data_IF_959798942909
#
_entry.id   IF_959798942909
#
_cell.length_a   1.000
_cell.length_b   1.000
_cell.length_c   1.000
_cell.angle_alpha   90.00
_cell.angle_beta   90.00
_cell.angle_gamma   90.00
#
_symmetry.space_group_name_H-M   'P 1'
#
loop_
_entity.id
_entity.type
_entity.pdbx_description
1 polymer ?
#
# COMPACT_ATOMS: atom_id res chain seq x y z
N UNK A 1 12.87 9.43 1.88
CA UNK A 1 13.96 8.67 3.05
C UNK A 1 13.49 8.86 5.01
N UNK A 2 13.11 10.28 5.01
CA UNK A 2 13.35 10.71 6.31
C UNK A 2 11.80 9.95 7.14
N UNK A 3 10.44 9.50 5.96
CA UNK A 3 9.17 9.42 5.90
C UNK A 3 9.24 8.32 6.69
N UNK A 4 9.55 6.91 6.88
CA UNK A 4 9.61 5.95 7.07
C UNK A 4 10.05 5.69 8.20
N UNK A 5 11.43 6.67 9.19
CA UNK A 5 11.11 6.72 10.61
C UNK A 5 10.64 6.97 11.40
N UNK A 6 9.75 7.76 11.07
CA UNK A 6 8.66 8.62 11.73
C UNK A 6 7.71 7.91 12.26
N UNK A 7 6.90 7.05 11.43
CA UNK A 7 5.89 6.07 11.84
C UNK A 7 6.51 5.03 12.76
N UNK A 8 7.65 4.70 13.15
CA UNK A 8 8.07 3.54 13.65
C UNK A 8 7.94 3.92 15.72
N UNK A 9 7.40 5.29 15.64
CA UNK A 9 7.96 5.72 17.19
C UNK A 9 6.48 6.19 17.70
N UNK A 10 4.97 6.07 17.24
CA UNK A 10 4.16 6.70 18.08
C UNK A 10 3.28 5.61 18.90
N UNK A 11 3.60 5.57 19.90
CA UNK A 11 2.63 4.94 20.54
C UNK A 11 0.97 5.38 20.65
N UNK A 12 0.60 4.48 21.23
CA UNK A 12 -1.26 3.95 20.87
C UNK A 12 -2.03 5.29 21.41
N UNK A 13 -1.58 6.62 22.24
CA UNK A 13 -2.13 7.37 23.18
C UNK A 13 -2.60 8.99 22.68
N UNK A 14 -2.30 9.38 21.53
CA UNK A 14 -2.67 11.08 21.06
C UNK A 14 -3.26 11.42 20.22
N UNK A 15 -4.01 10.25 20.22
CA UNK A 15 -5.22 10.50 19.02
C UNK A 15 -6.62 10.45 19.66
N UNK A 16 -6.98 12.09 20.37
CA UNK A 16 -8.07 12.83 20.41
C UNK A 16 -8.66 13.12 19.57
N UNK A 17 -9.91 12.96 19.30
CA UNK A 17 -10.81 13.27 18.46
C UNK A 17 -11.35 14.32 18.60
N UNK A 18 -11.71 15.08 17.47
CA UNK A 18 -12.11 17.05 17.55
C UNK A 18 -13.39 16.61 18.38
N UNK A 19 -13.93 17.23 18.97
CA UNK A 19 -15.23 17.92 20.16
C UNK A 19 -15.84 18.14 18.60
N UNK A 20 -17.57 17.89 18.51
CA UNK A 20 -18.43 18.17 18.13
C UNK A 20 -19.27 19.63 18.47
N UNK A 21 -18.67 20.65 17.33
CA UNK A 21 -18.55 21.92 17.94
C UNK A 21 -20.26 22.21 16.87
N UNK A 22 -21.32 23.16 17.72
CA UNK A 22 -22.50 23.04 17.31
C UNK A 22 -22.33 24.10 16.00
N UNK A 23 -23.02 23.90 14.79
CA UNK A 23 -23.45 24.58 13.39
C UNK A 23 -24.54 25.51 13.65
N UNK A 24 -23.86 26.63 13.52
CA UNK A 24 -25.04 27.90 13.50
C UNK A 24 -24.97 28.07 11.87
N UNK A 25 -26.32 28.17 11.29
CA UNK A 25 -26.81 28.03 9.99
C UNK A 25 -25.86 29.01 9.16
N UNK A 26 -25.69 29.37 7.57
CA UNK A 26 -25.63 30.14 6.88
C UNK A 26 -26.20 29.36 5.43
N UNK A 27 -27.04 29.62 5.14
CA UNK A 27 -27.48 29.13 3.34
C UNK A 27 -26.78 30.06 2.57
N UNK A 28 -26.45 29.08 1.34
CA UNK A 28 -26.11 29.20 0.27
C UNK A 28 -26.24 28.11 -0.58
N UNK A 29 -26.90 28.28 -1.23
CA UNK A 29 -27.84 27.14 -2.67
C UNK A 29 -26.65 27.10 -3.86
N UNK A 30 -26.25 26.06 -3.17
CA UNK A 30 -25.31 25.54 -4.89
C UNK A 30 -26.28 24.04 -4.73
N UNK A 31 -26.35 23.78 -6.00
CA UNK A 31 -27.05 22.50 -6.67
C UNK A 31 -25.56 21.92 -7.11
N UNK A 32 -25.01 20.73 -6.09
CA UNK A 32 -24.00 20.00 -6.30
C UNK A 32 -24.98 18.47 -6.72
N UNK A 33 -24.27 17.69 -7.50
CA UNK A 33 -25.15 16.44 -7.28
C UNK A 33 -24.56 15.60 -6.00
N UNK A 34 -25.43 15.09 -5.53
CA UNK A 34 -25.30 14.25 -4.45
C UNK A 34 -24.64 12.83 -4.79
N UNK A 35 -22.81 12.87 -4.20
CA UNK A 35 -22.29 11.42 -4.18
C UNK A 35 -22.92 10.92 -4.24
N UNK A 36 -22.69 9.74 -4.71
CA UNK A 36 -23.45 8.28 -4.46
C UNK A 36 -22.70 7.56 -2.92
N UNK A 37 -22.42 8.11 -2.09
CA UNK A 37 -21.76 8.02 -0.95
C UNK A 37 -23.22 7.88 0.15
N UNK A 38 -23.87 8.84 -0.29
CA UNK A 38 -25.03 8.91 0.84
C UNK A 38 -25.98 7.62 1.44
N UNK A 39 -26.31 6.66 0.31
CA UNK A 39 -26.63 5.33 0.26
C UNK A 39 -25.90 4.38 0.77
N UNK A 40 -24.76 4.44 0.04
CA UNK A 40 -23.54 3.45 0.98
C UNK A 40 -23.14 3.61 1.67
N UNK A 41 -23.25 4.06 2.75
CA UNK A 41 -22.55 4.45 4.08
C UNK A 41 -22.78 4.58 4.86
N UNK A 42 -24.49 4.65 5.44
CA UNK A 42 -25.89 4.47 6.22
C UNK A 42 -25.76 3.03 7.20
N UNK A 43 -25.26 2.41 6.31
CA UNK A 43 -24.67 0.51 6.70
C UNK A 43 -23.34 0.59 7.18
N UNK A 44 -22.35 1.37 7.22
CA UNK A 44 -21.30 1.00 7.78
C UNK A 44 -20.88 1.74 9.21
N UNK A 45 -21.48 2.18 9.77
CA UNK A 45 -21.46 3.22 11.08
C UNK A 45 -21.20 1.81 12.40
N UNK A 46 -21.52 0.31 12.09
CA UNK A 46 -21.26 -0.80 12.53
C UNK A 46 -19.63 -1.62 12.69
N UNK A 47 -18.78 -0.73 12.19
CA UNK A 47 -17.27 -1.47 11.78
C UNK A 47 -16.85 -0.50 12.41
N UNK A 48 -16.29 -0.16 13.45
CA UNK A 48 -15.23 0.65 14.04
C UNK A 48 -14.16 0.30 14.19
N UNK A 49 -13.51 -0.83 13.73
CA UNK A 49 -11.99 -0.66 13.03
C UNK A 49 -11.77 -1.89 12.59
N UNK A 50 -10.82 -1.91 11.09
CA UNK A 50 -10.16 -3.08 10.20
C UNK A 50 -9.62 -3.97 10.63
N UNK A 51 -9.67 -5.23 10.25
CA UNK A 51 -8.51 -5.92 10.03
C UNK A 51 -7.64 -5.90 9.35
N UNK A 52 -6.40 -6.13 9.70
CA UNK A 52 -5.22 -6.27 8.49
C UNK A 52 -4.78 -7.52 8.90
N UNK A 53 -4.79 -7.82 7.58
CA UNK A 53 -4.33 -9.46 8.01
C UNK A 53 -2.67 -8.87 7.12
N UNK A 54 -2.33 -8.19 5.84
CA UNK A 54 -1.14 -8.14 5.46
C UNK A 54 -0.17 -6.58 5.59
N UNK A 55 0.24 -7.29 7.22
CA UNK A 55 1.17 -6.70 8.16
C UNK A 55 2.47 -5.96 7.68
N UNK A 56 2.70 -4.70 7.70
CA UNK A 56 3.59 -4.11 7.07
C UNK A 56 5.59 -5.20 7.68
N UNK A 57 5.24 -5.17 9.35
CA UNK A 57 6.11 -5.74 9.50
C UNK A 57 6.72 -7.28 8.89
N UNK A 58 5.85 -7.65 8.13
CA UNK A 58 6.60 -8.94 6.94
C UNK A 58 7.91 -8.40 6.41
N UNK A 59 7.21 -7.38 5.43
CA UNK A 59 8.15 -7.12 4.87
C UNK A 59 9.31 -5.97 5.50
N UNK A 60 8.99 -5.55 6.55
CA UNK A 60 10.13 -4.78 7.64
C UNK A 60 10.99 -6.21 7.66
N UNK A 61 10.85 -6.95 8.60
CA UNK A 61 11.54 -8.43 8.34
C UNK A 61 12.46 -9.13 7.40
N UNK A 62 11.39 -9.21 6.18
CA UNK A 62 12.18 -9.31 4.56
C UNK A 62 13.57 -8.50 4.59
N UNK A 63 12.85 -7.13 4.63
CA UNK A 63 14.25 -6.23 4.03
C UNK A 63 15.83 -6.29 5.43
N UNK A 64 15.29 -6.61 6.84
CA UNK A 64 16.13 -7.05 7.70
C UNK A 64 17.10 -8.25 7.24
N UNK A 65 16.20 -9.22 6.53
CA UNK A 65 17.42 -10.82 6.58
C UNK A 65 18.19 -10.23 5.11
N UNK A 66 18.25 -9.06 4.38
CA UNK A 66 18.64 -9.26 2.94
C UNK A 66 19.99 -9.11 3.02
N UNK A 67 20.56 -9.63 2.28
CA UNK A 67 22.38 -9.63 1.91
C UNK A 67 22.94 -8.39 1.26
N UNK A 68 23.92 -7.46 1.31
CA UNK A 68 23.94 -6.48 0.82
C UNK A 68 24.21 -6.71 -0.78
N UNK A 69 24.02 -7.41 -1.39
CA UNK A 69 24.13 -8.34 -2.65
C UNK A 69 21.92 -7.89 -3.00
N UNK A 70 21.74 -8.60 -2.11
CA UNK A 70 20.14 -9.12 -2.43
C UNK A 70 19.87 -6.75 -2.44
N UNK A 71 20.23 -5.79 -1.19
CA UNK A 71 20.03 -4.68 -1.39
C UNK A 71 20.30 -4.32 -2.81
N UNK A 72 21.52 -4.60 -2.97
CA UNK A 72 21.95 -3.82 -4.45
C UNK A 72 21.03 -4.34 -5.49
N UNK A 73 20.65 -5.64 -5.42
CA UNK A 73 19.77 -5.99 -6.35
C UNK A 73 18.04 -5.25 -6.36
N UNK A 74 17.31 -5.18 -5.13
CA UNK A 74 16.42 -4.08 -4.38
C UNK A 74 16.80 -2.49 -5.40
N UNK A 75 17.91 -2.01 -5.46
CA UNK A 75 18.47 -0.74 -6.25
C UNK A 75 18.09 -0.91 -7.41
N UNK A 76 18.64 -1.97 -7.86
CA UNK A 76 18.76 -2.64 -9.72
C UNK A 76 17.41 -2.23 -10.49
N UNK A 77 16.78 -2.87 -9.47
CA UNK A 77 14.95 -2.94 -9.88
C UNK A 77 14.26 -1.87 -9.95
N UNK A 78 14.85 -0.79 -9.31
CA UNK A 78 14.37 0.70 -9.07
C UNK A 78 13.83 0.94 -8.10
N UNK A 79 13.49 -0.09 -6.65
CA UNK A 79 12.83 -0.26 -5.40
C UNK A 79 14.16 0.40 -4.41
N UNK A 80 14.82 1.11 -4.53
CA UNK A 80 16.29 1.60 -3.40
C UNK A 80 15.50 2.41 -2.35
N UNK A 81 13.88 2.99 -2.38
CA UNK A 81 12.95 3.60 -1.52
C UNK A 81 13.21 2.34 -0.02
N UNK A 82 12.57 1.42 -0.75
CA UNK A 82 12.02 0.32 0.04
C UNK A 82 13.43 -0.61 1.03
N UNK A 83 14.67 0.02 0.54
CA UNK A 83 16.08 -0.57 1.99
C UNK A 83 15.53 -0.29 2.87
N UNK A 84 14.99 0.92 3.73
CA UNK A 84 14.86 1.36 5.09
C UNK A 84 13.31 1.40 5.71
N UNK A 85 12.64 0.04 4.52
CA UNK A 85 11.42 0.05 5.16
C UNK A 85 11.38 -0.66 6.59
N UNK A 86 10.85 0.68 7.39
CA UNK A 86 11.12 -0.07 8.77
C UNK A 86 9.73 -0.20 10.01
N UNK A 87 8.38 0.00 9.31
CA UNK A 87 7.06 0.24 9.76
C UNK A 87 6.95 -1.21 9.73
N UNK A 88 6.17 -1.53 11.13
CA UNK A 88 5.99 -2.66 11.87
C UNK A 88 4.62 -2.91 11.95
N UNK A 89 3.88 -1.64 12.34
CA UNK A 89 2.56 -1.29 12.59
C UNK A 89 1.82 -0.60 11.74
N UNK A 90 0.60 -0.31 11.88
CA UNK A 90 -0.53 0.27 11.09
C UNK A 90 -1.63 0.29 12.72
N UNK A 91 -1.24 1.89 12.85
CA UNK A 91 -2.91 2.11 13.77
C UNK A 91 -4.08 1.54 13.03
N UNK A 92 -4.88 0.36 13.77
CA UNK A 92 -6.14 0.11 13.62
C UNK A 92 -7.22 1.24 12.91
N UNK A 93 -7.32 2.41 14.00
CA UNK A 93 -8.48 3.38 13.57
C UNK A 93 -8.18 4.09 12.57
N UNK A 94 -6.66 4.44 12.73
CA UNK A 94 -6.19 5.59 11.52
C UNK A 94 -6.40 4.95 9.60
N UNK A 95 -6.23 3.47 9.68
CA UNK A 95 -6.30 2.29 8.65
C UNK A 95 -8.21 2.79 8.03
N UNK A 96 -8.74 2.13 9.39
CA UNK A 96 -10.19 2.41 9.35
C UNK A 96 -10.67 3.83 8.62
N UNK A 97 -10.14 5.10 9.26
CA UNK A 97 -10.66 5.82 9.08
C UNK A 97 -10.39 6.29 7.45
N UNK A 98 -8.65 5.79 7.11
CA UNK A 98 -8.34 6.39 5.50
C UNK A 98 -9.15 5.45 4.42
N UNK A 99 -9.40 3.95 4.68
CA UNK A 99 -10.42 3.63 4.01
C UNK A 99 -11.65 4.08 3.93
N UNK A 100 -12.57 4.58 5.07
CA UNK A 100 -13.65 4.99 4.77
C UNK A 100 -13.61 6.17 3.86
N UNK A 101 -12.96 7.16 4.06
CA UNK A 101 -12.71 8.21 3.42
C UNK A 101 -11.62 8.23 1.85
N UNK A 102 -11.25 6.93 2.01
CA UNK A 102 -10.90 7.13 0.03
C UNK A 102 -12.57 6.70 -0.82
N UNK A 103 -12.38 7.55 -1.85
CA UNK A 103 -13.19 7.36 -2.71
C UNK A 103 -12.75 6.63 -4.06
N UNK A 104 -12.81 5.57 -4.40
CA UNK A 104 -12.48 4.59 -5.43
C UNK A 104 -12.51 4.69 -7.05
N UNK A 105 -13.83 5.98 -7.15
CA UNK A 105 -14.17 6.08 -8.25
C UNK A 105 -13.55 7.30 -8.93
N UNK A 106 -12.82 8.15 -7.94
CA UNK A 106 -12.42 9.14 -7.97
C UNK A 106 -10.76 9.26 -7.99
N UNK A 107 -10.27 8.16 -7.54
CA UNK A 107 -9.24 7.95 -6.91
C UNK A 107 -8.60 9.19 -5.58
N UNK A 108 -9.25 9.75 -5.05
CA UNK A 108 -9.85 10.69 -4.01
C UNK A 108 -9.80 10.17 -2.69
N UNK A 109 -8.58 10.78 -1.78
CA UNK A 109 -8.61 10.58 -0.27
C UNK A 109 -8.94 11.67 0.17
N UNK A 110 -10.27 11.80 1.32
CA UNK A 110 -10.51 13.14 1.69
C UNK A 110 -9.99 12.99 3.52
N UNK A 111 -9.17 14.32 3.24
CA UNK A 111 -8.34 14.49 4.46
C UNK A 111 -9.33 15.71 5.33
N UNK A 112 -10.82 15.72 5.41
CA UNK A 112 -11.37 16.44 6.31
C UNK A 112 -11.44 18.40 5.57
N UNK A 113 -10.21 18.54 5.88
CA UNK A 113 -9.47 20.01 5.36
C UNK A 113 -9.71 20.15 3.62
N UNK A 114 -9.17 18.95 2.88
CA UNK A 114 -9.00 19.08 1.66
C UNK A 114 -8.88 17.61 0.96
N UNK A 115 -9.12 17.48 -0.31
CA UNK A 115 -9.14 16.32 -0.85
C UNK A 115 -7.86 15.93 -1.31
N UNK A 116 -7.24 15.15 -1.28
CA UNK A 116 -6.05 14.54 -2.57
C UNK A 116 -6.51 13.64 -3.24
N UNK A 117 -6.18 13.75 -4.61
CA UNK A 117 -6.44 12.94 -5.69
C UNK A 117 -4.85 12.14 -5.92
N UNK A 118 -5.17 10.77 -5.70
CA UNK A 118 -3.89 9.39 -5.42
C UNK A 118 -3.62 9.25 -7.26
N UNK A 119 -2.72 9.86 -7.68
CA UNK A 119 -2.13 9.79 -9.06
C UNK A 119 -0.78 8.70 -9.07
N UNK A 120 -0.95 8.10 -10.30
CA UNK A 120 0.84 7.34 -10.21
C UNK A 120 1.76 7.86 -9.93
N UNK A 121 1.63 9.41 -10.53
CA UNK A 121 2.96 10.35 -9.54
C UNK A 121 3.06 10.20 -8.55
N UNK A 122 1.69 10.60 -7.60
CA UNK A 122 2.43 10.48 -5.90
C UNK A 122 2.22 9.20 -5.46
N UNK A 123 2.08 8.25 -6.11
CA UNK A 123 2.66 6.91 -5.63
C UNK A 123 3.86 6.70 -5.96
N UNK A 124 4.55 7.38 -6.82
CA UNK A 124 5.81 6.90 -7.26
C UNK A 124 6.49 7.97 -5.86
N UNK A 125 6.21 9.42 -5.56
CA UNK A 125 6.78 10.13 -5.26
C UNK A 125 6.87 9.79 -3.36
N UNK A 126 5.80 9.20 -2.99
CA UNK A 126 5.39 8.37 -1.29
C UNK A 126 6.21 7.13 -1.51
N UNK A 127 6.10 6.52 -2.97
CA UNK A 127 6.85 5.03 -2.35
C UNK A 127 7.88 4.91 -3.34
N UNK A 128 8.97 5.65 -3.91
CA UNK A 128 9.94 5.74 -5.06
C UNK A 128 9.99 4.33 -5.82
N UNK A 129 9.07 3.77 -6.14
CA UNK A 129 8.65 2.65 -6.94
C UNK A 129 8.52 2.69 -8.64
N UNK A 130 9.20 2.05 -9.55
CA UNK A 130 9.32 2.33 -10.63
C UNK A 130 7.58 2.29 -11.21
N UNK A 131 7.62 3.54 -12.31
CA UNK A 131 6.22 4.03 -12.91
C UNK A 131 7.04 3.81 -14.62
N UNK A 132 6.36 2.27 -14.96
CA UNK A 132 7.48 1.88 -16.31
C UNK A 132 5.56 2.13 -17.43
N UNK A 133 6.48 1.97 -18.38
CA UNK A 133 5.00 1.15 -19.49
C UNK A 133 3.95 0.19 -19.50
N UNK A 134 5.13 -0.75 -19.09
CA UNK A 134 3.99 -2.60 -19.43
C UNK A 134 3.04 -2.46 -17.61
N UNK A 135 1.75 -2.49 -18.16
CA UNK A 135 0.76 -2.55 -17.25
C UNK A 135 0.92 -4.09 -16.66
N UNK A 136 0.59 -4.06 -15.36
CA UNK A 136 0.54 -5.13 -14.61
C UNK A 136 -0.78 -6.51 -15.16
N UNK A 137 -0.46 -7.43 -15.87
CA UNK A 137 -1.31 -8.39 -15.96
C UNK A 137 -1.76 -8.96 -15.01
N UNK A 138 -3.26 -9.24 -14.10
CA UNK A 138 -3.77 -9.83 -13.40
C UNK A 138 -3.97 -11.29 -13.70
N UNK A 139 -4.10 -12.55 -13.44
CA UNK A 139 -4.44 -13.58 -13.80
C UNK A 139 -5.39 -13.79 -12.04
N UNK A 140 -6.61 -14.09 -12.24
CA UNK A 140 -7.38 -14.60 -11.36
C UNK A 140 -6.99 -15.84 -10.32
N UNK A 141 -7.06 -16.48 -11.06
CA UNK A 141 -6.19 -17.84 -10.50
C UNK A 141 -4.99 -18.29 -11.27
N UNK A 142 -3.68 -17.58 -10.55
CA UNK A 142 -2.50 -17.92 -11.26
C UNK A 142 -2.55 -19.30 -11.49
N UNK A 143 -1.72 -20.32 -12.59
CA UNK A 143 -1.49 -21.33 -12.88
C UNK A 143 -0.26 -22.30 -13.06
N UNK A 144 0.46 -23.35 -12.32
CA UNK A 144 1.57 -24.02 -12.76
C UNK A 144 1.47 -24.14 -14.07
N UNK A 145 1.04 -23.97 -15.15
CA UNK A 145 0.94 -23.94 -16.29
C UNK A 145 1.98 -22.52 -17.35
N UNK A 146 1.81 -21.59 -15.97
CA UNK A 146 2.86 -20.62 -16.38
C UNK A 146 4.23 -20.89 -15.48
N UNK A 147 5.38 -20.57 -16.80
CA UNK A 147 6.59 -20.57 -16.32
C UNK A 147 7.00 -19.67 -15.32
N UNK A 148 6.15 -18.96 -15.63
CA UNK A 148 6.92 -17.68 -14.28
C UNK A 148 6.51 -18.55 -12.47
N UNK A 149 5.42 -18.00 -12.97
CA UNK A 149 4.16 -18.98 -11.66
C UNK A 149 5.30 -20.50 -10.97
N UNK A 150 5.52 -21.12 -11.80
CA UNK A 150 6.07 -22.50 -11.74
C UNK A 150 7.03 -22.40 -11.02
N UNK A 151 7.79 -21.15 -11.33
CA UNK A 151 9.63 -20.78 -11.25
C UNK A 151 9.62 -20.39 -9.73
N UNK A 152 8.78 -19.48 -9.51
CA UNK A 152 8.17 -19.02 -8.37
C UNK A 152 8.07 -20.15 -7.26
N UNK A 153 7.07 -20.81 -7.15
CA UNK A 153 6.49 -21.53 -6.48
C UNK A 153 7.65 -23.33 -5.83
N UNK A 154 8.09 -23.38 -7.25
CA UNK A 154 9.05 -24.97 -6.95
C UNK A 154 10.12 -24.45 -5.98
N UNK A 155 10.37 -22.95 -5.21
CA UNK A 155 11.42 -23.07 -4.66
C UNK A 155 10.85 -23.36 -3.28
N UNK A 156 9.58 -23.88 -3.13
CA UNK A 156 8.92 -24.00 -1.65
C UNK A 156 8.62 -25.51 -1.53
N UNK A 157 9.40 -25.90 -0.84
CA UNK A 157 9.35 -27.37 -0.16
C UNK A 157 7.73 -27.46 0.42
N UNK A 158 6.56 -27.17 -0.31
CA UNK A 158 4.94 -27.23 0.19
C UNK A 158 4.46 -28.08 -0.52
N UNK A 159 3.83 -29.19 -0.35
CA UNK A 159 2.73 -29.75 -1.21
C UNK A 159 1.94 -28.90 -1.91
N UNK A 160 0.62 -28.89 -2.31
CA UNK A 160 -0.38 -28.39 -2.97
C UNK A 160 -0.79 -26.52 -1.97
N UNK A 161 -0.25 -26.64 -0.84
CA UNK A 161 -0.57 -25.28 -0.45
C UNK A 161 0.09 -24.00 -1.14
N UNK A 162 -0.19 -22.67 -0.64
CA UNK A 162 -0.17 -21.42 -1.71
C UNK A 162 1.34 -20.81 -0.77
N UNK A 163 2.20 -20.44 -1.10
CA UNK A 163 3.42 -19.69 -0.40
C UNK A 163 2.50 -18.61 0.45
N UNK A 164 3.42 -19.00 1.58
CA UNK A 164 2.82 -17.29 3.18
C UNK A 164 4.47 -16.61 3.18
N UNK A 165 4.30 -15.66 3.63
CA UNK A 165 5.03 -14.78 3.95
C UNK A 165 6.52 -14.93 4.41
N UNK A 166 6.24 -15.96 5.68
CA UNK A 166 7.21 -16.47 6.34
C UNK A 166 8.66 -17.90 5.75
N UNK A 167 7.52 -18.39 4.34
CA UNK A 167 8.39 -19.45 3.25
C UNK A 167 9.07 -18.11 2.28
N UNK A 168 8.89 -17.31 2.08
CA UNK A 168 9.76 -16.18 1.43
C UNK A 168 10.81 -15.75 2.22
N UNK A 169 10.36 -15.49 3.51
CA UNK A 169 11.59 -14.78 4.24
C UNK A 169 12.65 -15.82 4.42
N UNK A 170 12.45 -17.27 5.14
CA UNK A 170 12.90 -18.42 5.31
C UNK A 170 14.12 -18.61 3.46
N UNK A 171 13.27 -18.70 2.73
CA UNK A 171 14.13 -18.98 1.47
C UNK A 171 15.08 -17.99 1.14
N UNK A 172 14.66 -16.96 1.34
CA UNK A 172 15.72 -15.33 1.22
C UNK A 172 16.94 -15.16 2.27
N UNK A 173 16.39 -15.54 3.25
CA UNK A 173 17.39 -15.65 4.37
C UNK A 173 18.60 -16.83 4.28
N UNK A 174 18.54 -18.30 3.95
CA UNK A 174 18.81 -18.97 3.74
C UNK A 174 20.32 -18.79 2.38
N UNK A 175 18.89 -18.71 0.95
CA UNK A 175 19.58 -18.15 -0.38
C UNK A 175 20.12 -16.53 -0.25
N UNK A 176 21.70 -16.81 0.20
CA UNK A 176 21.85 -15.04 -0.11
C UNK A 176 22.49 -14.30 -1.36
N UNK A 177 22.32 -15.56 -2.80
CA UNK A 177 22.29 -14.79 -4.26
C UNK A 177 20.89 -14.21 -4.81
N UNK A 178 21.39 -12.73 -4.68
CA UNK A 178 20.80 -11.90 -6.11
C UNK A 178 20.51 -13.02 -7.55
N UNK A 179 18.90 -12.24 -7.77
CA UNK A 179 19.03 -13.25 -9.60
C UNK A 179 17.47 -13.56 -9.22
N UNK A 180 17.39 -13.99 -10.47
CA UNK A 180 15.70 -13.99 -10.62
C UNK A 180 14.88 -14.33 -9.93
N UNK A 181 14.95 -16.05 -9.33
CA UNK A 181 14.33 -15.48 -7.96
C UNK A 181 13.90 -15.15 -7.01
N UNK A 182 15.16 -14.44 -6.17
CA UNK A 182 15.21 -12.99 -5.48
C UNK A 182 14.65 -12.13 -5.75
N UNK A 183 14.24 -11.51 -7.15
CA UNK A 183 13.39 -10.87 -7.78
C UNK A 183 12.10 -10.84 -7.27
N UNK A 184 11.64 -12.11 -7.97
CA UNK A 184 10.43 -13.29 -8.00
C UNK A 184 9.64 -12.78 -6.40
N UNK A 185 10.71 -12.80 -5.51
CA UNK A 185 10.24 -13.40 -4.34
C UNK A 185 10.15 -11.61 -3.55
N UNK A 186 11.07 -10.73 -3.60
CA UNK A 186 10.89 -9.34 -3.32
C UNK A 186 9.44 -8.51 -4.14
N UNK A 187 9.35 -9.07 -5.15
CA UNK A 187 7.99 -8.48 -5.71
C UNK A 187 6.95 -9.26 -5.18
N UNK A 188 7.05 -10.27 -4.57
CA UNK A 188 5.60 -11.12 -4.44
C UNK A 188 5.40 -10.48 -2.66
N UNK A 189 6.90 -10.25 -1.73
CA UNK A 189 6.88 -9.73 -0.50
C UNK A 189 5.86 -7.73 -0.44
N UNK A 190 6.49 -7.56 -2.07
CA UNK A 190 6.17 -5.82 -1.61
C UNK A 190 4.47 -6.09 -2.08
N UNK A 191 4.08 -6.64 -3.30
CA UNK A 191 2.93 -6.16 -3.37
C UNK A 191 1.97 -7.00 -2.51
N UNK A 192 2.59 -8.29 -2.05
CA UNK A 192 1.60 -8.73 -0.89
C UNK A 192 1.17 -7.64 0.02
N UNK A 193 2.16 -6.95 0.75
CA UNK A 193 1.92 -5.64 1.78
C UNK A 193 1.78 -4.87 1.16
N UNK A 194 2.05 -3.61 0.10
CA UNK A 194 1.74 -2.56 -0.55
C UNK A 194 0.92 -2.88 -1.85
N UNK A 195 0.56 -3.58 -2.24
CA UNK A 195 -0.97 -3.92 -3.27
C UNK A 195 -2.09 -4.53 -2.37
N UNK A 196 -1.78 -5.65 -2.78
CA UNK A 196 -3.03 -6.50 -2.14
C UNK A 196 -2.50 -8.30 -1.43
N UNK A 197 -3.17 -8.71 -0.61
CA UNK A 197 -3.31 -9.60 0.20
C UNK A 197 -4.02 -10.69 -0.71
N UNK A 198 -3.73 -12.16 -0.58
CA UNK A 198 -4.86 -13.13 -1.58
C UNK A 198 -5.20 -13.43 -0.44
N UNK A 199 -6.92 -13.84 -0.49
CA UNK A 199 -7.76 -14.03 0.90
C UNK A 199 -7.02 -16.07 1.25
N UNK A 200 -7.23 -15.92 2.78
CA UNK A 200 -6.46 -16.82 3.61
C UNK A 200 -5.57 -16.61 4.42
N UNK A 201 -4.37 -15.17 3.66
CA UNK A 201 -3.27 -14.86 4.09
C UNK A 201 -2.12 -15.44 3.50
N UNK A 202 -2.53 -15.89 2.33
CA UNK A 202 -1.27 -16.15 1.01
C UNK A 202 -0.61 -15.21 0.29
N UNK A 203 0.36 -15.29 -0.10
CA UNK A 203 1.20 -14.14 -0.78
C UNK A 203 0.21 -13.95 -2.44
N UNK A 204 0.25 -12.62 -2.84
CA UNK A 204 -0.34 -12.43 -4.19
C UNK A 204 0.61 -12.91 -5.33
N UNK A 205 0.46 -13.70 -6.01
CA UNK A 205 1.13 -14.32 -7.52
C UNK A 205 0.76 -13.64 -8.41
N UNK A 206 -0.69 -12.68 -8.49
CA UNK A 206 -1.60 -13.04 -9.74
C UNK A 206 -0.82 -11.93 -10.55
N UNK A 207 -0.11 -11.23 -10.21
CA UNK A 207 1.09 -10.50 -11.02
C UNK A 207 1.92 -11.59 -11.88
N UNK A 208 2.49 -12.53 -11.46
CA UNK A 208 3.84 -12.84 -11.96
C UNK A 208 4.16 -13.30 -13.57
N UNK A 209 2.93 -13.40 -14.26
CA UNK A 209 2.80 -13.25 -15.47
C UNK A 209 2.92 -12.58 -15.85
N UNK A 210 2.80 -11.38 -15.56
CA UNK A 210 3.56 -9.95 -16.33
C UNK A 210 4.82 -10.06 -16.34
N UNK A 211 5.88 -10.63 -15.51
CA UNK A 211 7.23 -10.92 -15.38
C UNK A 211 7.95 -11.87 -16.16
N UNK A 212 7.16 -11.61 -17.63
CA UNK A 212 8.06 -13.08 -18.63
C UNK A 212 9.99 -12.31 -18.95
N UNK A 213 10.39 -13.07 -19.29
CA UNK A 213 11.91 -13.18 -18.86
C UNK A 213 12.71 -12.00 -19.64
N UNK A 214 11.56 -11.37 -20.65
CA UNK A 214 12.41 -10.02 -22.04
C UNK A 214 11.43 -9.25 -21.25
N UNK A 215 10.84 -8.78 -20.12
CA UNK A 215 10.39 -7.78 -19.56
C UNK A 215 11.17 -7.25 -18.06
N UNK A 216 11.57 -6.03 -18.13
CA UNK A 216 12.45 -5.38 -17.40
C UNK A 216 11.58 -4.94 -16.44
N UNK A 217 12.01 -4.96 -15.23
CA UNK A 217 10.67 -4.79 -13.96
C UNK A 217 10.68 -3.13 -13.80
N UNK A 218 11.72 -2.58 -14.13
CA UNK A 218 11.56 -1.07 -14.27
C UNK A 218 10.70 -0.46 -15.00
N UNK A 219 10.13 -1.69 -15.96
CA UNK A 219 9.63 -1.01 -17.03
C UNK A 219 8.08 -1.61 -16.70
N UNK A 220 7.58 -2.06 -16.01
CA UNK A 220 6.46 -2.08 -15.17
C UNK A 220 5.93 -0.90 -14.60
N UNK A 221 4.54 -0.70 -14.89
CA UNK A 221 3.76 0.13 -13.99
C UNK A 221 3.53 -0.08 -12.62
N UNK A 222 4.43 0.05 -11.54
CA UNK A 222 3.78 -0.38 -10.07
C UNK A 222 2.37 0.17 -9.76
N UNK A 223 3.17 1.72 -9.88
CA UNK A 223 2.28 2.60 -9.50
C UNK A 223 1.00 3.35 -9.80
N UNK A 224 0.48 2.65 -11.02
CA UNK A 224 -1.05 2.28 -11.14
C UNK A 224 -1.11 1.02 -10.70
N UNK A 225 -0.37 -0.28 -10.49
CA UNK A 225 -0.78 -1.36 -10.15
C UNK A 225 -1.59 -1.37 -8.74
N UNK A 226 -1.03 -0.42 -8.21
CA UNK A 226 -1.09 -0.17 -6.40
C UNK A 226 -2.39 0.43 -5.89
N UNK A 227 -2.80 2.04 -7.43
CA UNK A 227 -4.03 2.38 -7.29
C UNK A 227 -5.34 1.42 -7.60
N UNK A 228 -4.83 0.61 -8.70
CA UNK A 228 -5.99 -0.52 -9.13
C UNK A 228 -6.39 -1.66 -7.94
N UNK A 229 -5.08 -2.08 -7.65
CA UNK A 229 -5.35 -2.61 -6.19
C UNK A 229 -6.29 -1.77 -5.17
N UNK A 230 -6.03 -0.70 -4.53
CA UNK A 230 -6.38 0.29 -3.88
C UNK A 230 -8.05 0.64 -4.47
N UNK A 231 -8.50 0.94 -5.12
CA UNK A 231 -9.90 0.67 -5.98
C UNK A 231 -10.51 -0.20 -5.95
N UNK A 232 -9.88 -1.39 -6.28
CA UNK A 232 -10.63 -2.77 -6.24
C UNK A 232 -10.90 -3.32 -4.75
N UNK A 233 -9.89 -3.33 -3.89
CA UNK A 233 -10.19 -3.65 -2.44
C UNK A 233 -10.77 -2.76 -2.23
N UNK A 234 -10.87 -1.62 -1.84
CA UNK A 234 -11.91 -0.72 -0.98
C UNK A 234 -13.30 -0.80 -1.85
N UNK A 235 -13.41 -0.52 -2.87
CA UNK A 235 -14.73 -1.04 -3.48
C UNK A 235 -15.28 -2.24 -3.07
N UNK A 236 -14.39 -3.32 -2.54
CA UNK A 236 -15.10 -4.79 -2.70
C UNK A 236 -15.25 -4.92 -0.99
N UNK A 237 -14.82 -3.91 -0.45
CA UNK A 237 -14.82 -3.98 1.13
C UNK A 237 -15.95 -3.15 1.37
N UNK A 238 -16.29 -2.09 1.12
CA UNK A 238 -17.97 -1.44 1.32
C UNK A 238 -18.52 -2.04 0.91
N UNK A 239 -18.48 -3.19 -0.42
CA UNK A 239 -19.32 -3.93 -0.97
C UNK A 239 -19.75 -5.19 -0.03
N UNK A 240 -18.87 -5.82 0.93
CA UNK A 240 -18.79 -7.11 1.60
C UNK A 240 -19.13 -6.67 3.36
N UNK A 241 -19.62 -7.87 3.52
CA UNK A 241 -19.65 -7.82 5.19
C UNK A 241 -18.38 -8.46 5.79
N UNK A 242 -17.25 -8.31 5.42
CA UNK A 242 -15.57 -8.69 5.64
C UNK A 242 -15.40 -7.61 7.04
N UNK A 243 -14.68 -8.18 8.08
CA UNK A 243 -14.04 -7.60 8.74
C UNK A 243 -12.86 -7.20 8.09
N UNK A 244 -12.37 -7.95 7.35
CA UNK A 244 -10.55 -7.68 7.41
C UNK A 244 -10.60 -6.98 5.54
N UNK A 245 -9.97 -6.30 5.70
CA UNK A 245 -9.20 -5.61 4.33
C UNK A 245 -7.93 -6.01 3.95
N UNK A 246 -8.25 -6.15 2.86
CA UNK A 246 -6.29 -7.00 1.86
C UNK A 246 -6.34 -5.88 1.23
N UNK A 247 -6.50 -5.04 1.02
CA UNK A 247 -6.01 -4.07 -0.12
C UNK A 247 -4.88 -2.92 0.65
N UNK A 248 -4.39 -1.95 -0.06
CA UNK A 248 -3.19 -1.21 0.18
C UNK A 248 -3.06 -0.54 1.09
N UNK A 249 -3.55 -0.68 2.55
CA UNK A 249 -3.37 -0.28 3.87
C UNK A 249 -2.33 0.70 3.79
N UNK A 250 -0.99 -0.48 4.16
CA UNK A 250 0.02 0.13 4.25
C UNK A 250 0.66 1.46 3.39
N UNK A 251 0.16 1.66 2.26
CA UNK A 251 0.45 2.48 1.28
C UNK A 251 -0.34 3.52 1.92
N UNK A 252 -1.26 3.59 1.53
CA UNK A 252 -2.55 4.55 2.22
C UNK A 252 -2.11 5.52 4.16
N UNK A 253 -1.47 4.53 4.50
CA UNK A 253 -0.93 4.99 5.68
C UNK A 253 0.47 6.09 5.11
N UNK A 254 1.35 5.47 4.63
CA UNK A 254 2.47 6.32 4.54
C UNK A 254 2.02 7.00 3.44
N UNK A 255 1.42 7.36 2.84
CA UNK A 255 0.76 8.61 1.63
C UNK A 255 0.39 9.56 2.57
N UNK A 256 -0.55 9.24 3.48
CA UNK A 256 -1.23 10.34 4.80
C UNK A 256 0.08 10.55 5.75
N UNK A 257 0.77 9.83 5.64
CA UNK A 257 2.00 10.51 6.54
C UNK A 257 2.78 11.65 5.60
N UNK A 258 3.05 11.22 4.60
CA UNK A 258 4.11 11.95 3.33
C UNK A 258 3.26 13.42 3.54
N UNK A 259 1.80 13.25 3.15
CA UNK A 259 1.36 14.39 3.02
C UNK A 259 0.86 15.55 3.97
N UNK A 260 1.44 14.82 5.28
CA UNK A 260 1.06 15.77 5.98
C UNK A 260 2.61 16.35 6.55
N UNK A 261 3.48 15.61 6.15
CA UNK A 261 4.92 16.22 5.94
C UNK A 261 5.09 17.86 5.72
N UNK A 262 4.40 17.49 3.78
CA UNK A 262 4.46 18.27 3.37
C UNK A 262 3.75 19.70 3.60
N UNK A 263 2.53 19.42 4.05
CA UNK A 263 1.10 20.45 4.57
C UNK A 263 2.64 21.42 5.63
N UNK A 264 3.09 20.46 6.33
CA UNK A 264 4.07 21.42 8.18
C UNK A 264 5.13 21.54 7.61
N UNK A 265 5.54 21.61 6.67
CA UNK A 265 6.89 21.69 5.67
C UNK A 265 6.28 23.20 5.08
N UNK A 266 5.13 23.28 3.90
CA UNK A 266 4.59 24.78 3.77
C UNK A 266 4.03 25.60 4.32
N UNK A 267 3.61 25.11 5.86
CA UNK A 267 3.37 25.95 6.58
C UNK A 267 4.35 27.07 6.99
N UNK A 268 5.46 26.13 7.78
CA UNK A 268 6.54 26.53 8.32
C UNK A 268 7.20 27.55 7.00
N UNK A 269 7.47 26.84 5.74
CA UNK A 269 7.68 27.60 4.88
C UNK A 269 7.32 29.21 4.81
N UNK A 270 5.83 28.93 4.95
CA UNK A 270 5.16 30.95 4.56
C UNK A 270 5.13 31.47 5.82
N UNK A 271 5.32 30.76 6.91
CA UNK A 271 5.83 31.90 7.97
C UNK A 271 7.45 32.26 8.11
N UNK A 272 8.13 31.61 7.80
CA UNK A 272 9.96 32.27 7.45
C UNK A 272 9.63 33.28 6.30
N UNK A 273 9.25 33.21 5.27
CA UNK A 273 8.95 34.46 4.74
C UNK A 273 8.30 35.20 4.80
N UNK A 274 7.37 35.16 5.39
CA UNK A 274 6.22 36.36 6.10
C UNK A 274 7.08 37.29 7.39
N UNK A 275 8.18 36.65 8.19
CA UNK A 275 9.30 36.81 9.04
C UNK A 275 10.31 37.62 8.79
N UNK A 276 10.52 37.91 8.07
CA UNK A 276 11.78 38.37 7.02
C UNK A 276 11.42 39.43 6.34
N UNK A 277 10.10 40.16 6.37
CA UNK A 277 9.99 41.39 5.25
C UNK A 277 9.65 42.36 6.77
#
# INVERSE_FOLDING_TARGET
>A
MFLLKLLAGSSDSDFEQPEKKQKTALKAVATNPEPIRSTLFKEFDKKKRIRIRNSPKNLAEFMQVLSDEQKAEVDNMGFESMKNFDITKIPTDLGYWLTNNYEPTINTLNLGTHNVVITPNLVQEVLGIPMGKVKVKELSKPSMSDPVVAEFRNQFEIDDELPKMHHIIHVVKEQKESGRLFQLNFLVMFNSIMAELTHGGNVNMKFLTTLQPDVDIKDVDWCSYVIDCLNRKTTSWFQSKAAHYIGPITFLVVCCSYLKMIYIYCFLSNIITKTNL
#
